data_IF_497828632853
#
_entry.id   IF_497828632853
#
_cell.length_a   1.000
_cell.length_b   1.000
_cell.length_c   1.000
_cell.angle_alpha   90.00
_cell.angle_beta   90.00
_cell.angle_gamma   90.00
#
_symmetry.space_group_name_H-M   'P 1'
#
loop_
_entity.id
_entity.type
_entity.pdbx_description
1 polymer ?
#
# COMPACT_ATOMS: atom_id res chain seq x y z
N UNK A 1 -37.79 20.31 -11.72
CA UNK A 1 -37.08 18.69 -12.73
C UNK A 1 -36.41 19.14 -12.15
N UNK A 2 -35.47 17.98 -11.47
CA UNK A 2 -33.88 17.80 -10.78
C UNK A 2 -33.80 16.55 -11.47
N UNK A 3 -32.22 17.20 -12.42
CA UNK A 3 -31.07 16.59 -13.21
C UNK A 3 -30.64 15.80 -12.20
N UNK A 4 -30.64 14.50 -11.62
CA UNK A 4 -29.70 13.80 -10.86
C UNK A 4 -28.53 13.34 -11.60
N UNK A 5 -27.29 14.37 -11.75
CA UNK A 5 -26.19 13.93 -12.42
C UNK A 5 -25.73 12.67 -11.90
N UNK A 6 -25.84 11.81 -12.35
CA UNK A 6 -25.42 10.14 -12.20
C UNK A 6 -23.48 10.19 -12.96
N UNK A 7 -22.89 11.26 -12.04
CA UNK A 7 -21.45 10.70 -12.06
C UNK A 7 -21.27 10.06 -10.81
N UNK A 8 -21.44 8.79 -12.21
CA UNK A 8 -20.91 7.73 -10.90
C UNK A 8 -19.43 7.88 -9.71
N UNK A 9 -19.58 7.80 -8.66
CA UNK A 9 -18.78 8.51 -7.67
C UNK A 9 -17.08 7.79 -8.68
N UNK A 10 -16.47 7.85 -9.20
CA UNK A 10 -15.14 7.27 -9.81
C UNK A 10 -14.55 7.04 -8.24
N UNK A 11 -14.50 5.96 -7.30
CA UNK A 11 -13.12 6.08 -6.53
C UNK A 11 -12.10 6.09 -7.08
N UNK A 12 -11.15 6.78 -6.96
CA UNK A 12 -10.31 7.34 -7.80
C UNK A 12 -8.69 7.04 -7.03
N UNK A 13 -9.05 6.38 -5.54
CA UNK A 13 -8.42 6.27 -4.29
C UNK A 13 -9.05 4.99 -3.77
N UNK A 14 -8.02 4.18 -4.05
CA UNK A 14 -8.31 2.72 -3.13
C UNK A 14 -7.42 2.38 -1.46
N UNK A 15 -7.95 1.71 -0.27
CA UNK A 15 -7.34 1.38 0.46
C UNK A 15 -6.28 -0.10 -0.01
N UNK A 16 -5.33 -0.16 1.13
CA UNK A 16 -4.43 -1.39 0.99
C UNK A 16 -5.09 -2.83 0.60
N UNK A 17 -5.91 -2.72 1.26
CA UNK A 17 -6.78 -3.84 1.22
C UNK A 17 -7.49 -3.88 -0.18
N UNK A 18 -8.09 -2.93 -0.27
CA UNK A 18 -8.64 -2.93 -2.00
C UNK A 18 -7.81 -3.10 -2.69
N UNK A 19 -6.56 -2.85 -2.93
CA UNK A 19 -5.27 -2.99 -3.61
C UNK A 19 -5.35 -4.37 -4.06
N UNK A 20 -4.86 -4.96 -2.81
CA UNK A 20 -4.24 -6.19 -2.70
C UNK A 20 -5.59 -7.42 -3.18
N UNK A 21 -6.87 -7.05 -2.77
CA UNK A 21 -7.78 -7.81 -3.34
C UNK A 21 -7.69 -8.02 -4.91
N UNK A 22 -7.62 -6.80 -5.47
CA UNK A 22 -7.80 -6.60 -7.15
C UNK A 22 -6.35 -7.26 -8.01
N UNK A 23 -5.11 -7.17 -6.99
CA UNK A 23 -4.12 -7.31 -7.67
C UNK A 23 -3.88 -9.12 -7.62
N UNK A 24 -4.44 -9.58 -6.26
CA UNK A 24 -4.21 -11.07 -6.20
C UNK A 24 -5.31 -11.72 -7.28
N UNK A 25 -6.15 -10.78 -7.15
CA UNK A 25 -7.50 -11.63 -8.50
C UNK A 25 -6.28 -12.01 -9.48
N UNK A 26 -5.66 -11.14 -10.23
CA UNK A 26 -4.75 -10.78 -11.52
C UNK A 26 -3.76 -11.60 -11.34
N UNK A 27 -3.05 -12.05 -9.96
CA UNK A 27 -1.90 -12.67 -9.73
C UNK A 27 -2.09 -14.21 -9.72
N UNK A 28 -3.44 -14.56 -8.95
CA UNK A 28 -3.97 -16.15 -9.28
C UNK A 28 -4.42 -16.90 -11.07
N UNK A 29 -4.46 -15.66 -11.84
CA UNK A 29 -4.30 -15.81 -13.42
C UNK A 29 -3.43 -16.07 -13.63
N UNK A 30 -2.38 -15.13 -13.47
CA UNK A 30 -0.97 -15.33 -14.27
C UNK A 30 -0.52 -17.13 -13.57
N UNK A 31 -0.04 -16.91 -12.37
CA UNK A 31 0.08 -18.63 -11.69
C UNK A 31 -0.85 -18.70 -10.39
N UNK A 32 -1.32 -20.01 -10.51
CA UNK A 32 -2.12 -20.46 -9.31
C UNK A 32 -1.24 -20.15 -7.60
N UNK A 33 0.01 -20.40 -7.49
CA UNK A 33 0.73 -20.64 -6.57
C UNK A 33 1.36 -18.96 -6.25
N UNK A 34 0.96 -18.06 -7.12
CA UNK A 34 1.24 -16.66 -7.12
C UNK A 34 1.14 -16.51 -5.71
N UNK A 35 2.32 -15.70 -4.60
CA UNK A 35 1.70 -15.03 -3.56
C UNK A 35 2.02 -13.50 -3.52
N UNK A 36 1.42 -12.83 -2.37
CA UNK A 36 2.10 -11.51 -2.52
C UNK A 36 3.35 -11.36 -2.10
N UNK A 37 4.33 -10.34 -2.12
CA UNK A 37 5.64 -10.05 -1.55
C UNK A 37 5.56 -8.64 -1.09
N UNK A 38 5.09 -7.90 -1.94
CA UNK A 38 5.48 -6.27 -1.51
C UNK A 38 3.98 -5.57 -2.07
N UNK A 39 3.53 -4.63 -1.25
CA UNK A 39 2.94 -3.74 -2.00
C UNK A 39 3.40 -2.47 -1.57
N UNK A 40 3.63 -1.51 -2.24
CA UNK A 40 3.89 0.06 -1.78
C UNK A 40 2.65 1.11 -2.34
N UNK A 41 2.03 1.98 -1.63
CA UNK A 41 1.71 3.44 -2.24
C UNK A 41 2.65 3.93 -3.38
N UNK A 42 2.14 4.79 -4.18
CA UNK A 42 3.03 5.62 -5.05
C UNK A 42 2.28 6.93 -5.31
N UNK A 43 3.26 7.65 -5.61
CA UNK A 43 3.22 8.97 -5.85
C UNK A 43 2.39 9.37 -7.41
N UNK A 44 1.72 9.85 -7.83
CA UNK A 44 1.81 10.22 -9.59
C UNK A 44 3.36 10.89 -9.80
N UNK A 45 3.67 10.42 -11.49
CA UNK A 45 4.74 10.77 -11.55
C UNK A 45 4.64 12.21 -12.21
N UNK A 46 3.65 12.30 -12.77
CA UNK A 46 3.09 13.88 -13.12
C UNK A 46 2.72 14.73 -11.73
N UNK A 47 3.70 16.16 -10.86
CA UNK A 47 3.66 16.11 -9.54
C UNK A 47 2.37 16.86 -9.84
N UNK A 48 1.14 17.24 -10.63
CA UNK A 48 0.55 18.16 -10.90
C UNK A 48 -0.69 17.50 -10.83
N UNK A 49 -0.65 15.56 -11.17
CA UNK A 49 -1.78 15.01 -10.91
C UNK A 49 -2.05 14.62 -9.45
N UNK A 50 -2.93 15.10 -8.71
CA UNK A 50 -3.28 15.11 -7.08
C UNK A 50 -4.45 13.89 -7.10
N UNK A 51 -4.34 13.23 -6.10
CA UNK A 51 -5.37 12.52 -5.90
C UNK A 51 -6.79 13.52 -4.87
N UNK A 52 -7.75 12.78 -4.60
CA UNK A 52 -8.80 13.72 -3.75
C UNK A 52 -7.97 14.14 -2.60
N UNK A 53 -7.34 12.22 -1.99
CA UNK A 53 -6.68 12.69 -0.22
C UNK A 53 -5.50 12.56 -0.23
N UNK A 54 -4.34 12.26 -1.31
CA UNK A 54 -3.09 11.70 -1.12
C UNK A 54 -2.77 10.64 -0.16
N UNK A 55 -3.76 10.04 -0.30
CA UNK A 55 -3.23 9.02 1.28
C UNK A 55 -3.38 9.79 2.54
N UNK A 56 -3.89 11.02 3.15
CA UNK A 56 -4.35 11.47 4.11
C UNK A 56 -5.56 10.89 4.89
N UNK A 57 -6.53 10.35 4.10
CA UNK A 57 -7.56 9.04 4.50
C UNK A 57 -7.07 7.79 4.71
N UNK A 58 -5.60 7.34 4.24
CA UNK A 58 -5.79 5.82 3.99
C UNK A 58 -5.83 5.48 2.69
N UNK A 59 -6.04 6.10 2.30
CA UNK A 59 -6.20 5.72 0.59
C UNK A 59 -5.46 6.54 -0.53
N UNK A 60 -5.52 5.73 -1.69
CA UNK A 60 -4.23 5.91 -3.14
C UNK A 60 -4.81 5.76 -4.13
N UNK A 61 -4.31 6.58 -4.83
CA UNK A 61 -4.18 6.60 -6.37
C UNK A 61 -4.15 5.60 -6.73
N UNK A 62 -2.62 5.15 -6.43
CA UNK A 62 -1.52 4.58 -6.76
C UNK A 62 -1.10 3.58 -6.33
N UNK A 63 -0.52 2.15 -6.58
CA UNK A 63 0.00 1.22 -6.19
C UNK A 63 0.54 0.43 -6.90
N UNK A 64 1.60 -0.08 -6.32
CA UNK A 64 2.44 -1.12 -7.13
C UNK A 64 2.79 -2.47 -5.93
N UNK A 65 2.81 -3.55 -7.14
CA UNK A 65 2.39 -4.70 -5.90
C UNK A 65 3.56 -5.78 -6.52
N UNK A 66 4.02 -6.65 -6.44
CA UNK A 66 5.23 -7.69 -6.26
C UNK A 66 4.36 -8.94 -5.62
N UNK A 67 4.03 -9.99 -6.98
CA UNK A 67 3.50 -10.94 -6.50
C UNK A 67 5.18 -11.97 -6.86
N UNK A 68 5.07 -12.89 -6.35
CA UNK A 68 5.87 -14.21 -6.27
C UNK A 68 5.65 -15.41 -6.86
N UNK A 69 6.33 -16.55 -7.44
CA UNK A 69 6.28 -17.90 -6.68
C UNK A 69 7.46 -18.46 -5.94
N UNK A 70 6.87 -18.63 -4.67
CA UNK A 70 7.55 -19.27 -3.67
C UNK A 70 8.69 -20.37 -3.90
N UNK A 71 10.24 -20.05 -3.88
CA UNK A 71 10.54 -21.18 -4.09
C UNK A 71 11.45 -21.47 -5.73
N UNK A 72 11.17 -20.18 -6.94
CA UNK A 72 11.46 -19.60 -7.64
C UNK A 72 11.79 -17.87 -8.06
N UNK A 73 12.36 -17.56 -9.12
CA UNK A 73 12.76 -16.38 -9.76
C UNK A 73 11.58 -15.88 -10.11
N UNK A 74 10.54 -16.68 -10.65
CA UNK A 74 9.31 -15.54 -10.97
C UNK A 74 8.47 -14.88 -10.04
N UNK A 75 8.68 -13.63 -11.03
CA UNK A 75 7.56 -12.64 -9.98
C UNK A 75 7.18 -11.83 -11.45
N UNK A 76 5.45 -11.02 -10.77
CA UNK A 76 4.53 -10.29 -11.51
C UNK A 76 4.20 -8.99 -10.68
N UNK A 77 5.00 -7.55 -11.52
CA UNK A 77 4.60 -6.09 -10.97
C UNK A 77 3.50 -6.55 -11.41
N UNK A 78 2.12 -5.79 -10.77
CA UNK A 78 0.70 -5.26 -10.58
C UNK A 78 0.73 -3.89 -10.39
N UNK A 79 0.50 -3.16 -11.13
CA UNK A 79 0.06 -1.65 -11.32
C UNK A 79 -1.32 -1.01 -11.10
N UNK A 80 -1.98 -0.50 -10.49
CA UNK A 80 -3.33 -0.10 -10.04
C UNK A 80 -3.13 1.36 -9.99
N UNK A 81 -3.79 1.96 -11.34
CA UNK A 81 -4.03 3.84 -11.13
C UNK A 81 -5.25 3.88 -11.15
N UNK A 82 -6.14 4.90 -10.01
CA UNK A 82 -7.31 5.07 -10.09
C UNK A 82 -8.39 4.10 -10.47
N UNK A 83 -8.16 3.24 -9.30
CA UNK A 83 -8.39 1.95 -8.89
C UNK A 83 -8.33 0.71 -9.89
N UNK A 84 -7.83 0.88 -11.10
CA UNK A 84 -7.88 -0.23 -12.08
C UNK A 84 -6.45 -0.68 -12.63
N UNK A 85 -6.23 -2.13 -12.81
CA UNK A 85 -5.08 -2.42 -12.94
C UNK A 85 -4.57 -1.73 -14.53
N UNK A 86 -3.59 -0.72 -14.36
CA UNK A 86 -2.96 0.13 -15.24
C UNK A 86 -2.06 -1.04 -16.09
N UNK A 87 -0.73 -1.58 -15.35
CA UNK A 87 0.14 -2.61 -15.63
C UNK A 87 0.10 -3.66 -15.15
N UNK A 88 0.74 -5.10 -15.72
CA UNK A 88 0.91 -6.24 -15.32
C UNK A 88 2.23 -6.61 -15.98
N UNK A 89 3.34 -6.78 -15.64
CA UNK A 89 5.08 -7.25 -15.96
C UNK A 89 4.93 -8.18 -15.23
N UNK A 90 5.94 -9.59 -16.11
CA UNK A 90 6.65 -10.15 -15.78
C UNK A 90 8.05 -9.70 -15.03
N UNK A 91 8.39 -10.04 -14.08
CA UNK A 91 9.91 -9.68 -13.69
C UNK A 91 10.63 -11.06 -12.85
N UNK A 92 12.08 -10.60 -13.29
CA UNK A 92 12.70 -12.15 -12.58
C UNK A 92 13.19 -11.62 -10.94
N UNK A 93 12.91 -11.79 -10.08
CA UNK A 93 13.24 -11.64 -8.42
C UNK A 93 12.69 -12.69 -7.72
N UNK A 94 14.42 -13.28 -7.59
CA UNK A 94 14.14 -14.60 -6.49
C UNK A 94 13.00 -14.43 -5.25
N UNK A 95 12.40 -15.32 -4.91
CA UNK A 95 11.03 -15.13 -3.92
C UNK A 95 11.92 -15.47 -2.97
N UNK A 96 12.04 -15.49 -1.88
CA UNK A 96 12.56 -15.89 -0.39
C UNK A 96 10.82 -16.69 0.45
N UNK A 97 10.95 -17.66 0.89
CA UNK A 97 9.67 -17.96 1.76
C UNK A 97 9.47 -17.55 2.87
N UNK A 98 10.36 -16.60 3.56
CA UNK A 98 10.71 -15.58 4.38
C UNK A 98 9.86 -14.04 3.94
N UNK A 99 10.06 -13.69 2.66
CA UNK A 99 9.48 -12.88 1.96
C UNK A 99 7.74 -12.56 1.72
N UNK A 100 6.79 -13.94 1.89
CA UNK A 100 5.62 -14.19 1.79
C UNK A 100 4.94 -13.54 2.61
N UNK A 101 3.99 -12.66 1.65
CA UNK A 101 2.89 -11.45 2.69
C UNK A 101 1.80 -12.57 2.51
N UNK A 102 1.19 -13.70 3.66
CA UNK A 102 -0.02 -14.64 4.04
C UNK A 102 -1.05 -13.65 4.10
N UNK A 103 -2.22 -13.39 3.16
CA UNK A 103 -2.97 -12.68 3.33
C UNK A 103 -4.26 -12.91 3.81
N UNK A 104 -4.28 -13.70 4.98
CA UNK A 104 -4.80 -14.50 5.71
C UNK A 104 -4.65 -13.83 7.29
N UNK A 105 -3.34 -13.15 7.11
CA UNK A 105 -2.57 -12.44 8.47
C UNK A 105 -3.16 -11.20 8.26
N UNK A 106 -3.44 -10.54 7.50
CA UNK A 106 -4.07 -9.06 6.86
C UNK A 106 -5.61 -8.27 7.48
N UNK A 107 -5.31 -8.06 8.91
CA UNK A 107 -6.68 -7.68 9.73
C UNK A 107 -6.62 -6.69 9.42
N UNK A 108 -6.19 -5.60 9.44
CA UNK A 108 -6.06 -4.28 9.53
C UNK A 108 -5.72 -3.53 8.08
N UNK A 109 -6.53 -2.40 7.58
CA UNK A 109 -6.40 -2.16 6.29
C UNK A 109 -5.54 -0.11 6.51
N UNK A 110 -5.40 0.25 5.64
CA UNK A 110 -4.43 1.80 5.67
C UNK A 110 -5.61 2.65 6.06
N UNK A 111 -6.51 2.96 6.33
CA UNK A 111 -7.68 4.05 7.43
C UNK A 111 -7.05 3.76 8.58
N UNK A 112 -7.40 3.02 9.18
CA UNK A 112 -7.13 2.21 10.66
C UNK A 112 -5.65 2.90 11.22
N UNK A 113 -4.69 2.36 10.19
CA UNK A 113 -3.36 3.00 10.56
C UNK A 113 -2.79 3.98 10.47
N UNK A 114 -3.49 5.09 9.60
CA UNK A 114 -3.41 6.50 9.40
C UNK A 114 -3.80 6.65 10.57
N UNK A 115 -4.86 6.89 11.71
CA UNK A 115 -6.02 6.53 12.45
C UNK A 115 -4.80 6.90 13.60
N UNK A 116 -4.57 5.74 13.60
CA UNK A 116 -3.67 5.31 14.71
C UNK A 116 -2.23 5.87 14.77
N UNK A 117 -1.34 6.52 13.80
CA UNK A 117 -0.37 6.95 13.50
C UNK A 117 -0.46 8.59 13.92
N UNK A 118 -1.73 9.52 13.75
CA UNK A 118 -2.29 10.44 13.91
C UNK A 118 -2.46 10.61 15.52
N UNK A 119 -3.41 9.50 16.27
CA UNK A 119 -3.09 9.49 17.40
C UNK A 119 -2.41 9.01 18.59
N UNK A 120 -1.16 8.45 18.28
CA UNK A 120 -0.38 7.57 18.98
C UNK A 120 0.88 8.58 18.84
N UNK A 121 1.20 9.23 18.04
CA UNK A 121 2.40 9.66 17.10
C UNK A 121 2.23 11.25 16.65
N UNK A 122 1.08 11.98 16.91
CA UNK A 122 0.71 12.77 16.26
C UNK A 122 1.81 13.31 14.92
N UNK A 123 1.26 11.97 13.80
CA UNK A 123 1.98 12.30 12.53
C UNK A 123 1.26 13.40 11.89
N UNK A 124 1.95 13.84 10.68
CA UNK A 124 1.50 14.75 9.86
C UNK A 124 1.33 14.14 8.71
N UNK A 125 0.79 14.52 7.57
CA UNK A 125 0.87 14.19 6.31
C UNK A 125 2.25 14.93 5.76
N UNK A 126 3.15 14.22 4.73
CA UNK A 126 3.93 14.75 3.90
C UNK A 126 3.58 15.42 3.12
N UNK A 127 4.93 16.61 2.40
CA UNK A 127 4.45 17.72 1.90
C UNK A 127 4.74 17.31 0.27
N UNK A 128 6.13 16.78 -0.37
CA UNK A 128 6.56 17.41 -1.45
C UNK A 128 7.06 15.69 -1.84
N UNK A 129 7.99 15.06 -1.16
CA UNK A 129 7.71 13.55 -1.59
C UNK A 129 7.16 13.12 -0.55
N UNK A 130 6.33 11.98 -1.21
CA UNK A 130 5.35 11.15 -0.23
C UNK A 130 4.21 11.97 0.22
N UNK A 131 3.39 12.54 -0.46
CA UNK A 131 2.36 13.83 -0.22
C UNK A 131 1.37 13.07 0.75
N UNK A 132 0.94 13.30 1.82
CA UNK A 132 0.49 12.88 2.36
C UNK A 132 0.66 11.66 3.24
N UNK A 133 0.25 10.27 3.19
CA UNK A 133 0.89 9.04 4.21
C UNK A 133 1.30 8.21 2.67
N UNK A 134 2.10 7.73 3.05
CA UNK A 134 2.70 6.60 2.12
C UNK A 134 2.42 5.22 2.91
N UNK A 135 2.47 3.99 2.13
CA UNK A 135 2.10 2.84 2.53
C UNK A 135 2.98 1.54 2.09
N UNK A 136 3.75 0.77 3.16
CA UNK A 136 3.83 -0.61 2.64
C UNK A 136 3.44 -1.57 3.29
N UNK A 137 3.39 -2.98 2.71
CA UNK A 137 3.12 -3.71 3.68
C UNK A 137 4.31 -4.84 2.91
N UNK A 138 5.13 -5.66 3.68
CA UNK A 138 5.94 -6.91 3.67
C UNK A 138 6.06 -7.71 4.30
N UNK A 139 6.82 -9.00 4.26
CA UNK A 139 7.22 -9.56 4.97
C UNK A 139 8.89 -9.68 5.01
N UNK A 140 9.73 -9.71 6.28
CA UNK A 140 10.62 -10.11 6.61
C UNK A 140 11.31 -11.18 7.36
N UNK A 141 11.24 -12.15 6.98
CA UNK A 141 12.30 -13.04 7.64
C UNK A 141 10.72 -13.75 8.64
N UNK A 142 9.76 -14.04 7.82
CA UNK A 142 8.21 -14.31 8.43
C UNK A 142 7.38 -13.59 9.35
N UNK A 143 8.20 -12.45 9.39
CA UNK A 143 7.87 -10.91 9.95
C UNK A 143 7.22 -10.05 9.21
N UNK A 144 5.62 -9.71 9.61
CA UNK A 144 4.71 -9.14 8.58
C UNK A 144 4.88 -7.38 9.66
N UNK A 145 5.13 -6.51 8.46
CA UNK A 145 5.10 -4.97 8.73
C UNK A 145 4.13 -4.48 7.79
N UNK A 146 3.47 -3.29 8.43
CA UNK A 146 2.99 -2.85 7.89
C UNK A 146 3.12 -1.47 8.10
N UNK A 147 3.54 -0.41 7.51
CA UNK A 147 4.23 0.53 7.17
C UNK A 147 3.61 1.84 7.09
N UNK A 148 3.47 3.20 7.96
CA UNK A 148 2.72 4.58 7.81
C UNK A 148 4.04 5.39 7.49
N UNK A 149 3.97 5.97 6.79
CA UNK A 149 5.28 6.72 6.49
C UNK A 149 4.67 8.09 6.74
N UNK A 150 5.15 9.33 7.04
CA UNK A 150 4.77 10.73 7.16
C UNK A 150 5.80 11.56 7.77
N UNK A 151 5.23 12.71 8.44
CA UNK A 151 5.94 13.60 9.37
C UNK A 151 5.75 13.90 10.63
N UNK A 152 7.09 13.55 12.24
CA UNK A 152 6.69 14.29 12.83
C UNK A 152 6.34 15.70 13.07
N UNK A 153 6.52 15.79 14.42
CA UNK A 153 5.81 17.55 15.03
C UNK A 153 6.81 18.43 14.29
N UNK A 154 8.33 17.94 14.48
CA UNK A 154 9.57 18.52 13.90
C UNK A 154 9.53 18.67 12.69
N UNK A 155 8.70 18.13 11.46
CA UNK A 155 9.07 18.13 10.32
C UNK A 155 9.82 16.93 9.85
N UNK A 156 10.34 15.79 10.78
CA UNK A 156 11.25 15.11 9.97
C UNK A 156 10.62 14.43 9.75
N UNK A 157 10.85 13.36 8.95
CA UNK A 157 9.94 11.69 7.86
C UNK A 157 10.06 10.56 9.45
N UNK A 158 9.29 10.27 9.36
CA UNK A 158 9.23 9.19 10.10
C UNK A 158 8.47 7.66 9.53
N UNK A 159 8.58 6.81 9.76
CA UNK A 159 8.02 5.90 9.31
C UNK A 159 7.54 4.68 10.51
N UNK A 160 6.14 4.30 10.48
CA UNK A 160 5.46 3.43 11.73
C UNK A 160 5.64 1.96 11.01
N UNK A 161 6.27 1.30 12.22
CA UNK A 161 5.59 -0.05 11.71
C UNK A 161 4.62 -0.42 12.44
N UNK A 162 3.68 -1.61 11.96
CA UNK A 162 2.31 -2.07 12.56
C UNK A 162 2.17 -3.21 12.29
N UNK A 163 1.77 -3.96 13.08
CA UNK A 163 1.70 -5.37 13.30
C UNK A 163 0.54 -5.80 12.15
N UNK A 164 -0.08 -6.51 11.37
CA UNK A 164 -0.59 -6.35 9.75
C UNK A 164 -2.23 -7.05 10.49
N UNK A 165 -1.49 -7.84 11.13
CA UNK A 165 -2.85 -8.97 11.64
C UNK A 165 -3.72 -7.97 13.29
N UNK A 166 -2.94 -7.31 14.03
CA UNK A 166 -3.96 -6.04 14.80
C UNK A 166 -3.47 -4.77 15.16
N UNK A 167 -2.10 -3.93 14.12
CA UNK A 167 -1.86 -2.68 14.53
C UNK A 167 -1.53 -2.53 15.77
N UNK A 168 -0.90 -3.77 16.41
CA UNK A 168 0.07 -2.97 17.23
C UNK A 168 1.51 -2.67 16.65
N UNK A 169 2.05 -1.39 17.33
CA UNK A 169 2.91 -1.22 17.16
C UNK A 169 4.22 -1.74 16.88
N UNK A 170 5.02 -1.72 16.29
CA UNK A 170 6.27 -2.46 16.30
C UNK A 170 7.66 -1.62 16.37
N UNK A 171 7.54 -1.01 15.83
CA UNK A 171 9.09 0.46 15.84
C UNK A 171 8.89 1.25 14.73
N UNK A 172 10.08 2.34 14.63
CA UNK A 172 9.24 3.74 13.83
C UNK A 172 10.91 3.82 13.45
N UNK A 173 11.26 3.90 12.46
CA UNK A 173 12.48 4.58 11.71
C UNK A 173 11.99 6.38 11.81
N UNK A 174 13.27 6.99 11.70
CA UNK A 174 13.40 8.38 11.64
C UNK A 174 14.60 8.69 10.71
N UNK A 175 14.12 9.75 9.90
CA UNK A 175 15.13 10.27 9.01
C UNK A 175 16.28 10.73 9.47
N UNK A 176 17.35 10.71 9.39
CA UNK A 176 18.51 11.10 10.45
C UNK A 176 18.70 12.70 10.15
#
# INVERSE_FOLDING_TARGET
>A
MYYKSFADDIQTEITLKEAVTKANAEAKKWNPLASLILITSADAFDPNIKGPTEGKQGKRRMWNLIFGVPGTDQSLLVKIEENKISNVKEIQELVRPGEVVPLDQIAVDSPFLVEQAIQEFGMKPGVHFARGYHFELFSDNHRLFFSVEGLNQRNKRIRVFFNPNNGRYLGMEVEK
#
